data_IF_394698174046
#
_entry.id   IF_394698174046
#
_cell.length_a   1.000
_cell.length_b   1.000
_cell.length_c   1.000
_cell.angle_alpha   90.00
_cell.angle_beta   90.00
_cell.angle_gamma   90.00
#
_symmetry.space_group_name_H-M   'P 1'
#
loop_
_entity.id
_entity.type
_entity.pdbx_description
1 polymer ?
#
# COMPACT_ATOMS: atom_id res chain seq x y z
N UNK A 1 16.83 -20.23 -9.36
CA UNK A 1 16.28 -21.59 -10.36
C UNK A 1 15.23 -22.08 -9.62
N UNK A 2 14.31 -22.66 -10.51
CA UNK A 2 13.82 -23.72 -9.58
C UNK A 2 13.30 -24.78 -10.91
N UNK A 3 12.88 -26.43 -10.75
CA UNK A 3 12.63 -27.01 -11.63
C UNK A 3 11.23 -27.07 -11.80
N UNK A 4 10.80 -27.15 -12.74
CA UNK A 4 9.52 -27.41 -13.92
C UNK A 4 9.02 -28.60 -12.75
N UNK A 5 7.79 -29.18 -13.57
CA UNK A 5 7.11 -30.41 -13.20
C UNK A 5 7.71 -31.16 -14.36
N UNK A 6 8.47 -30.71 -15.78
CA UNK A 6 8.99 -31.40 -16.41
C UNK A 6 10.25 -31.97 -16.39
N UNK A 7 11.35 -31.00 -14.93
CA UNK A 7 12.08 -31.52 -14.43
C UNK A 7 13.62 -30.16 -15.20
N UNK A 8 12.83 -29.79 -16.02
CA UNK A 8 13.78 -28.53 -16.80
C UNK A 8 14.18 -27.38 -15.25
N UNK A 9 15.10 -26.66 -15.58
CA UNK A 9 15.44 -25.21 -14.96
C UNK A 9 14.67 -24.14 -15.34
N UNK A 10 13.92 -23.53 -14.88
CA UNK A 10 13.46 -22.02 -15.18
C UNK A 10 13.96 -20.93 -14.10
N UNK A 11 13.85 -20.19 -14.38
CA UNK A 11 14.18 -18.59 -13.69
C UNK A 11 13.08 -18.74 -12.50
N UNK A 12 13.18 -18.77 -11.19
CA UNK A 12 12.56 -17.98 -10.35
C UNK A 12 12.26 -16.44 -10.04
N UNK A 13 10.67 -16.41 -10.76
CA UNK A 13 10.57 -14.62 -11.28
C UNK A 13 9.96 -14.52 -9.66
N UNK A 14 9.71 -14.83 -8.29
CA UNK A 14 9.58 -14.43 -7.03
C UNK A 14 11.11 -14.69 -5.98
N UNK A 15 12.18 -14.80 -6.78
CA UNK A 15 13.70 -14.77 -5.89
C UNK A 15 13.88 -12.96 -5.98
N UNK A 16 13.15 -12.71 -5.16
CA UNK A 16 14.29 -10.86 -5.22
C UNK A 16 15.46 -10.68 -4.85
N UNK A 17 16.10 -10.35 -5.19
CA UNK A 17 17.86 -10.14 -5.07
C UNK A 17 17.96 -8.85 -4.32
N UNK A 18 19.10 -8.41 -3.61
CA UNK A 18 18.75 -7.16 -3.05
C UNK A 18 19.25 -6.16 -4.22
N UNK A 19 18.17 -5.28 -3.77
CA UNK A 19 17.58 -4.42 -4.50
C UNK A 19 18.39 -3.34 -4.22
N UNK A 20 18.82 -2.02 -5.36
CA UNK A 20 19.80 -0.62 -4.95
C UNK A 20 18.69 0.23 -5.16
N UNK A 21 17.60 -0.06 -6.21
CA UNK A 21 16.27 0.73 -6.69
C UNK A 21 14.97 -0.50 -6.55
N UNK A 22 13.72 0.49 -5.97
CA UNK A 22 12.48 -0.01 -6.55
C UNK A 22 12.40 -0.74 -7.52
N UNK A 23 12.87 0.17 -8.67
CA UNK A 23 12.45 -0.38 -10.07
C UNK A 23 13.50 -1.74 -10.90
N UNK A 24 14.40 -2.06 -9.50
CA UNK A 24 15.13 -3.35 -9.72
C UNK A 24 14.88 -4.90 -9.90
N UNK A 25 13.49 -4.60 -9.63
CA UNK A 25 12.56 -5.65 -9.58
C UNK A 25 11.06 -5.67 -9.82
N UNK A 26 10.68 -6.52 -10.91
CA UNK A 26 9.69 -5.79 -11.05
C UNK A 26 8.10 -6.38 -9.75
N UNK A 27 7.97 -7.29 -8.67
CA UNK A 27 7.49 -7.17 -7.83
C UNK A 27 7.14 -5.79 -6.91
N UNK A 28 8.05 -5.21 -6.99
CA UNK A 28 8.23 -3.80 -5.83
C UNK A 28 7.27 -2.91 -6.42
N UNK A 29 7.23 -2.89 -8.11
CA UNK A 29 6.47 -1.93 -8.05
C UNK A 29 4.83 -2.46 -8.10
N UNK A 30 4.77 -3.71 -8.84
CA UNK A 30 3.24 -4.80 -8.29
C UNK A 30 2.83 -4.74 -7.08
N UNK A 31 3.86 -4.54 -6.06
CA UNK A 31 3.15 -4.72 -5.34
C UNK A 31 2.75 -2.87 -4.23
N UNK A 32 3.93 -2.20 -4.78
CA UNK A 32 3.25 -0.68 -4.39
C UNK A 32 2.21 -0.25 -5.14
N UNK A 33 1.83 -0.93 -6.51
CA UNK A 33 0.35 -0.42 -7.37
C UNK A 33 -0.65 -1.03 -7.06
N UNK A 34 -0.47 -2.31 -6.42
CA UNK A 34 -1.40 -3.05 -5.46
C UNK A 34 -2.35 -2.15 -4.18
N UNK A 35 -1.16 -2.02 -3.72
CA UNK A 35 -1.32 -1.30 -2.42
C UNK A 35 -1.67 -0.05 -2.46
N UNK A 36 -1.47 1.04 -3.57
CA UNK A 36 -2.19 2.10 -3.73
C UNK A 36 -3.63 2.34 -4.05
N UNK A 37 -3.63 1.26 -5.29
CA UNK A 37 -4.92 0.95 -5.47
C UNK A 37 -6.07 0.70 -4.42
N UNK A 38 -5.85 -0.57 -3.75
CA UNK A 38 -6.39 -1.04 -2.25
C UNK A 38 -6.52 -0.02 -1.54
N UNK A 39 -5.58 0.88 -0.68
CA UNK A 39 -6.16 2.40 -0.29
C UNK A 39 -6.72 2.92 -0.74
N UNK A 40 -6.56 3.48 -2.08
CA UNK A 40 -7.73 4.28 -2.63
C UNK A 40 -8.97 3.79 -2.76
N UNK A 41 -9.27 2.31 -3.07
CA UNK A 41 -10.66 2.12 -2.99
C UNK A 41 -10.89 2.41 -1.38
N UNK A 42 -10.41 1.70 -0.75
CA UNK A 42 -11.21 2.55 0.82
C UNK A 42 -10.67 3.24 1.21
N UNK A 43 -10.16 4.30 0.70
CA UNK A 43 -9.91 5.81 1.24
C UNK A 43 -11.58 6.27 0.07
N UNK A 44 -12.47 6.03 -0.52
CA UNK A 44 -13.33 6.25 -1.09
C UNK A 44 -14.59 5.93 -0.27
N UNK A 45 -14.54 4.35 -0.04
CA UNK A 45 -15.40 3.88 0.41
C UNK A 45 -15.69 4.61 1.87
N UNK A 46 -14.69 4.66 3.05
CA UNK A 46 -14.64 5.18 4.04
C UNK A 46 -14.94 6.88 4.00
N UNK A 47 -14.85 7.35 2.83
CA UNK A 47 -15.01 8.73 2.74
C UNK A 47 -16.79 8.72 2.29
N UNK A 48 -16.98 8.36 1.68
CA UNK A 48 -18.63 7.71 1.53
C UNK A 48 -19.33 7.83 2.91
N UNK A 49 -19.03 6.84 3.90
CA UNK A 49 -19.69 6.78 5.03
C UNK A 49 -18.98 7.62 6.20
N UNK A 50 -18.25 8.33 5.83
CA UNK A 50 -17.95 9.54 6.65
C UNK A 50 -18.89 11.00 6.50
N UNK A 51 -19.20 11.22 5.25
CA UNK A 51 -20.55 12.26 4.63
C UNK A 51 -21.36 11.62 4.96
N UNK A 52 -21.93 10.34 4.81
CA UNK A 52 -23.26 9.64 5.18
C UNK A 52 -23.02 9.81 6.93
N UNK A 53 -22.54 10.11 7.42
CA UNK A 53 -22.63 10.16 9.41
C UNK A 53 -22.41 11.58 9.38
N UNK A 54 -21.73 12.14 8.73
CA UNK A 54 -21.79 14.30 8.78
C UNK A 54 -23.35 14.27 8.59
N UNK A 55 -23.99 13.87 7.24
CA UNK A 55 -25.25 14.53 6.94
C UNK A 55 -26.61 14.20 8.38
N UNK A 56 -25.93 13.04 8.80
CA UNK A 56 -26.93 12.43 10.12
C UNK A 56 -26.51 12.83 11.76
N UNK A 57 -25.45 13.65 11.49
CA UNK A 57 -25.44 14.01 13.14
C UNK A 57 -26.11 14.85 13.96
N UNK A 58 -26.69 14.53 15.02
CA UNK A 58 -26.62 15.61 16.37
C UNK A 58 -25.94 15.27 17.30
N UNK A 59 -24.79 14.28 17.35
CA UNK A 59 -24.12 14.05 18.43
C UNK A 59 -22.72 12.96 18.09
N UNK A 60 -21.50 13.17 18.23
CA UNK A 60 -20.25 12.79 17.04
C UNK A 60 -20.09 11.67 18.60
N UNK A 61 -19.43 10.05 18.03
CA UNK A 61 -19.20 9.28 18.97
C UNK A 61 -18.29 8.41 18.70
N UNK A 62 -17.27 7.81 19.46
CA UNK A 62 -16.06 6.67 19.59
C UNK A 62 -15.63 6.29 17.39
N UNK A 63 -16.87 5.65 17.13
CA UNK A 63 -16.71 5.13 15.96
C UNK A 63 -16.34 6.28 14.44
N UNK A 64 -17.07 7.78 15.30
CA UNK A 64 -15.86 8.84 13.89
C UNK A 64 -14.68 8.70 14.44
N UNK A 65 -14.30 8.59 15.95
CA UNK A 65 -12.48 9.02 15.64
C UNK A 65 -11.60 7.59 14.93
N UNK A 66 -12.49 6.39 15.07
CA UNK A 66 -12.23 5.66 14.77
C UNK A 66 -11.75 6.03 13.05
N UNK A 67 -12.75 6.34 12.77
CA UNK A 67 -12.52 6.55 11.05
C UNK A 67 -12.09 7.17 10.89
N UNK A 68 -11.52 8.21 11.05
CA UNK A 68 -11.18 9.74 10.94
C UNK A 68 -9.45 9.23 11.02
N UNK A 69 -9.12 8.74 12.26
CA UNK A 69 -8.02 7.73 12.08
C UNK A 69 -7.54 6.79 10.54
N UNK A 70 -8.24 6.09 10.85
CA UNK A 70 -8.33 4.87 9.48
C UNK A 70 -8.19 5.50 8.39
N UNK A 71 -8.70 6.92 7.83
CA UNK A 71 -8.63 7.63 6.90
C UNK A 71 -7.13 8.49 6.96
N UNK A 72 -7.07 9.10 8.20
CA UNK A 72 -6.11 9.81 7.94
C UNK A 72 -4.38 8.77 7.68
N UNK A 73 -4.66 7.53 8.31
CA UNK A 73 -3.45 6.88 8.12
C UNK A 73 -3.66 6.41 6.71
N UNK A 74 -4.57 6.18 5.57
CA UNK A 74 -4.45 5.62 4.43
C UNK A 74 -4.13 6.86 3.78
N UNK A 75 -4.76 8.34 4.07
CA UNK A 75 -4.23 9.56 3.45
C UNK A 75 -2.89 9.97 3.69
N UNK A 76 -2.19 9.82 4.62
CA UNK A 76 -0.74 9.50 5.08
C UNK A 76 0.43 8.97 3.81
N UNK A 77 -0.17 7.31 4.20
CA UNK A 77 0.28 6.33 3.14
C UNK A 77 0.30 6.74 1.68
N UNK A 78 -0.93 6.67 1.38
CA UNK A 78 -1.44 6.94 -0.45
C UNK A 78 0.06 7.45 -1.15
N UNK A 79 -0.36 8.66 -1.11
CA UNK A 79 0.69 9.36 -2.08
C UNK A 79 2.04 9.37 -1.82
N UNK A 80 2.58 8.31 -0.37
CA UNK A 80 4.01 8.01 -0.37
C UNK A 80 4.26 6.45 -1.80
N UNK A 81 3.12 5.90 -2.07
CA UNK A 81 3.27 5.00 -2.51
C UNK A 81 2.60 5.19 -4.06
N UNK A 82 2.44 6.70 -4.65
CA UNK A 82 1.93 7.13 -6.10
C UNK A 82 4.08 7.63 -5.93
N UNK A 83 3.85 8.31 -4.50
CA UNK A 83 5.61 8.77 -5.31
C UNK A 83 6.36 7.75 -5.64
N UNK A 84 6.64 6.65 -4.73
CA UNK A 84 7.59 5.69 -5.30
C UNK A 84 7.35 4.82 -6.64
N UNK A 85 5.71 4.03 -7.32
CA UNK A 85 5.23 4.38 -8.61
C UNK A 85 5.29 4.67 -9.32
N UNK A 86 5.82 6.19 -9.76
CA UNK A 86 5.98 7.26 -10.30
C UNK A 86 7.99 7.35 -10.56
N UNK A 87 8.94 7.10 -9.57
CA UNK A 87 10.00 7.55 -9.04
C UNK A 87 10.62 5.98 -9.03
N UNK A 88 10.24 4.87 -9.22
CA UNK A 88 11.41 3.89 -9.24
C UNK A 88 12.79 4.18 -8.87
N UNK A 89 13.63 4.76 -8.89
CA UNK A 89 14.80 5.22 -8.68
C UNK A 89 15.33 5.25 -7.52
N UNK A 90 14.06 4.91 -6.55
CA UNK A 90 14.88 5.02 -5.02
C UNK A 90 15.11 3.54 -3.98
N UNK A 91 15.80 4.11 -3.26
CA UNK A 91 16.27 2.65 -2.46
C UNK A 91 14.46 1.90 -1.85
N UNK A 92 14.65 0.85 -2.04
CA UNK A 92 14.04 0.01 -1.26
C UNK A 92 13.36 0.39 0.38
N UNK A 93 14.34 0.66 1.03
CA UNK A 93 14.57 0.81 2.41
C UNK A 93 13.31 2.36 2.70
N UNK A 94 13.25 3.10 1.78
CA UNK A 94 12.15 4.14 1.84
C UNK A 94 10.69 3.27 2.17
N UNK A 95 10.56 2.37 0.72
CA UNK A 95 9.15 1.76 0.87
C UNK A 95 8.96 0.76 2.27
N UNK A 96 10.36 -0.18 2.69
CA UNK A 96 10.16 -0.57 3.83
C UNK A 96 9.67 0.50 4.95
N UNK A 97 10.11 1.68 5.45
CA UNK A 97 9.98 2.82 6.36
C UNK A 97 8.27 2.95 5.96
N UNK A 98 7.75 2.85 5.05
CA UNK A 98 6.87 3.51 4.53
C UNK A 98 5.43 2.37 5.22
N UNK A 99 5.67 1.09 4.92
CA UNK A 99 5.03 0.05 4.67
C UNK A 99 5.10 0.03 6.35
N UNK A 100 6.04 -0.16 6.92
CA UNK A 100 6.44 -0.61 8.65
C UNK A 100 5.11 0.64 9.58
N UNK A 101 5.40 1.83 8.73
CA UNK A 101 4.48 2.96 9.55
C UNK A 101 2.56 2.93 9.52
N UNK A 102 2.46 2.33 8.24
CA UNK A 102 1.23 1.57 7.94
C UNK A 102 0.50 0.71 8.22
N UNK A 103 1.56 -0.45 8.47
CA UNK A 103 1.70 -1.66 9.20
C UNK A 103 1.38 -1.51 11.04
N UNK A 104 2.10 -0.35 11.33
CA UNK A 104 1.62 0.06 12.74
C UNK A 104 0.39 0.41 12.83
N UNK A 105 -0.04 1.56 12.10
CA UNK A 105 -1.08 2.72 12.30
C UNK A 105 -2.41 1.49 11.74
N UNK A 106 -2.26 0.75 11.42
CA UNK A 106 -3.64 0.34 10.72
C UNK A 106 -4.18 -1.62 11.90
#
# INVERSE_FOLDING_TARGET
LVRSSSGQFQVDHRFVPPCLTLGSHPLHLERINRLADILQAKSLALGARRSERIEQVAEYGVADVQLFWLLHCIHAAWPQLRLFATHPGRSPEHLYATLAQLASAL
#
